data_IF_048497409224
#
_entry.id   IF_048497409224
#
_cell.length_a   1.000
_cell.length_b   1.000
_cell.length_c   1.000
_cell.angle_alpha   90.00
_cell.angle_beta   90.00
_cell.angle_gamma   90.00
#
_symmetry.space_group_name_H-M   'P 1'
#
loop_
_entity.id
_entity.type
_entity.pdbx_description
1 polymer ?
#
# COMPACT_ATOMS: atom_id res chain seq x y z
N UNK A 1 -36.83 64.40 9.21
CA UNK A 1 -35.81 64.16 8.39
C UNK A 1 -34.95 64.08 8.98
N UNK A 2 -34.36 62.89 7.80
CA UNK A 2 -32.81 62.37 7.84
C UNK A 2 -31.73 61.93 8.43
N UNK A 3 -31.94 61.08 8.90
CA UNK A 3 -30.56 60.10 8.23
C UNK A 3 -29.22 60.51 7.89
N UNK A 4 -28.46 58.99 9.30
CA UNK A 4 -28.50 58.18 9.44
C UNK A 4 -26.52 57.96 8.43
N UNK A 5 -25.49 57.66 8.96
CA UNK A 5 -24.46 57.26 8.01
C UNK A 5 -24.26 56.09 7.29
N UNK A 6 -23.73 56.54 5.93
CA UNK A 6 -23.25 55.56 5.19
C UNK A 6 -21.59 55.58 5.07
N UNK A 7 -21.22 54.25 5.63
CA UNK A 7 -20.28 53.47 6.02
C UNK A 7 -19.51 53.40 4.07
N UNK A 8 -18.07 53.60 4.39
CA UNK A 8 -17.67 53.86 2.87
C UNK A 8 -16.90 52.06 2.66
N UNK A 9 -17.46 51.78 1.83
CA UNK A 9 -17.06 51.00 1.19
C UNK A 9 -16.07 51.03 -0.31
N UNK A 10 -14.99 50.53 0.67
CA UNK A 10 -13.21 50.73 0.16
C UNK A 10 -13.36 48.95 -0.83
N UNK A 11 -13.85 49.39 -1.99
CA UNK A 11 -13.67 48.27 -2.91
C UNK A 11 -12.28 48.23 -3.34
N UNK A 12 -11.39 47.21 -3.08
CA UNK A 12 -9.58 47.54 -3.98
C UNK A 12 -10.24 47.18 -5.15
N UNK A 13 -9.85 47.47 -5.92
CA UNK A 13 -9.30 47.96 -7.44
C UNK A 13 -8.06 47.10 -7.45
N UNK A 14 -7.79 46.03 -8.12
CA UNK A 14 -6.89 45.58 -8.43
C UNK A 14 -6.53 46.04 -10.00
N UNK A 15 -6.06 47.45 -9.90
CA UNK A 15 -5.33 47.96 -10.77
C UNK A 15 -4.07 47.16 -11.26
N UNK A 16 -3.81 46.43 -12.09
CA UNK A 16 -2.46 45.73 -12.30
C UNK A 16 -2.02 46.91 -13.52
N UNK A 17 -1.00 47.84 -13.00
CA UNK A 17 -0.22 48.72 -14.04
C UNK A 17 1.15 47.81 -14.45
N UNK A 18 1.49 47.27 -15.27
CA UNK A 18 2.35 46.62 -15.79
C UNK A 18 3.66 47.61 -16.20
N UNK A 19 4.42 47.75 -15.13
CA UNK A 19 5.85 48.88 -15.48
C UNK A 19 6.82 47.93 -15.97
N UNK A 20 7.41 48.05 -17.04
CA UNK A 20 8.46 46.79 -17.38
C UNK A 20 10.11 47.50 -16.61
N UNK A 21 10.25 47.05 -15.23
CA UNK A 21 11.61 47.29 -15.65
C UNK A 21 12.31 45.48 -15.34
N UNK A 22 13.56 45.57 -16.37
CA UNK A 22 14.32 44.55 -16.33
C UNK A 22 14.17 43.45 -15.67
N UNK A 23 14.39 42.27 -17.02
CA UNK A 23 14.28 41.18 -16.73
C UNK A 23 15.27 39.95 -16.06
N UNK A 24 13.96 40.02 -15.07
CA UNK A 24 14.12 39.40 -13.74
C UNK A 24 13.07 37.94 -14.02
N UNK A 25 13.13 36.75 -14.90
CA UNK A 25 12.55 35.89 -15.53
C UNK A 25 11.61 35.48 -14.28
N UNK A 26 10.58 34.96 -15.02
CA UNK A 26 9.35 34.69 -13.90
C UNK A 26 9.36 33.80 -12.80
N UNK A 27 10.86 32.33 -12.97
CA UNK A 27 10.88 31.78 -11.86
C UNK A 27 11.63 33.14 -10.62
N UNK A 28 12.26 33.88 -10.65
CA UNK A 28 13.30 34.70 -9.99
C UNK A 28 12.01 35.78 -8.90
N UNK A 29 11.24 36.26 -9.84
CA UNK A 29 9.97 36.81 -9.13
C UNK A 29 8.77 36.35 -8.25
N UNK A 30 8.96 34.89 -8.78
CA UNK A 30 8.08 33.60 -8.22
C UNK A 30 8.45 33.26 -6.76
N UNK A 31 10.34 33.40 -7.15
CA UNK A 31 11.06 33.14 -6.14
C UNK A 31 11.18 33.84 -4.53
N UNK A 32 11.08 35.31 -5.15
CA UNK A 32 10.66 36.57 -4.69
C UNK A 32 9.51 36.43 -3.94
N UNK A 33 8.28 36.57 -4.56
CA UNK A 33 7.09 36.83 -3.60
C UNK A 33 6.77 35.46 -2.97
N UNK A 34 7.60 34.19 -3.07
CA UNK A 34 7.58 33.14 -2.10
C UNK A 34 8.43 33.78 -0.98
N UNK A 35 9.52 34.46 -1.45
CA UNK A 35 10.30 34.83 0.39
C UNK A 35 9.33 35.94 0.85
N UNK A 36 8.88 36.39 0.39
CA UNK A 36 8.58 37.21 0.79
C UNK A 36 6.96 36.85 1.30
N UNK A 37 6.23 36.04 0.88
CA UNK A 37 5.50 35.03 1.50
C UNK A 37 5.57 34.51 2.47
N UNK A 38 6.74 33.67 2.76
CA UNK A 38 7.76 33.32 3.71
C UNK A 38 8.16 33.70 4.65
N UNK A 39 8.54 34.95 4.39
CA UNK A 39 9.47 35.52 6.23
C UNK A 39 8.09 35.86 6.98
N UNK A 40 8.58 34.82 8.07
CA UNK A 40 7.47 35.07 9.32
C UNK A 40 7.44 36.22 9.66
N UNK A 41 6.45 37.21 9.58
CA UNK A 41 6.44 38.62 10.13
C UNK A 41 6.81 38.62 11.64
N UNK A 42 7.50 39.51 11.52
CA UNK A 42 8.29 39.81 13.83
C UNK A 42 7.24 39.97 14.44
N UNK A 43 5.67 40.04 14.24
CA UNK A 43 4.54 39.69 15.16
C UNK A 43 3.69 38.53 15.22
N UNK A 44 4.41 37.29 14.46
CA UNK A 44 4.08 35.69 14.70
C UNK A 44 4.44 35.41 15.74
N UNK A 45 3.76 34.73 16.52
CA UNK A 45 3.87 34.03 18.07
C UNK A 45 5.12 32.86 17.39
N UNK A 46 5.38 32.73 16.60
CA UNK A 46 6.35 31.29 16.26
C UNK A 46 7.85 32.05 16.32
N UNK A 47 7.93 33.12 15.98
CA UNK A 47 9.32 34.29 15.87
C UNK A 47 9.30 34.65 17.54
N UNK A 48 8.48 34.42 18.36
CA UNK A 48 8.44 34.82 19.74
C UNK A 48 8.95 33.03 20.00
N UNK A 49 8.80 32.48 19.83
CA UNK A 49 8.80 30.58 20.44
C UNK A 49 10.70 29.94 19.74
N UNK A 50 10.98 30.82 18.70
CA UNK A 50 12.51 30.76 18.64
C UNK A 50 13.38 31.61 18.96
N UNK A 51 12.70 32.71 19.63
CA UNK A 51 13.80 34.06 20.44
C UNK A 51 13.62 33.30 21.88
N UNK A 52 12.50 32.81 22.38
CA UNK A 52 12.65 32.61 23.40
C UNK A 52 13.36 31.26 23.83
N UNK A 53 13.69 30.46 22.81
CA UNK A 53 14.75 29.26 22.79
C UNK A 53 15.40 29.43 22.48
N UNK A 54 16.52 30.60 21.77
CA UNK A 54 17.34 30.80 21.99
C UNK A 54 17.82 31.96 23.38
N UNK A 55 17.32 32.54 23.62
CA UNK A 55 17.43 33.10 24.78
C UNK A 55 17.14 32.56 26.05
N UNK A 56 16.49 31.62 26.45
CA UNK A 56 15.80 31.09 27.75
C UNK A 56 16.38 29.02 27.42
N UNK A 57 17.89 28.78 26.79
CA UNK A 57 17.75 27.33 26.63
C UNK A 57 19.03 27.28 27.92
N UNK A 58 18.60 26.77 28.94
CA UNK A 58 19.29 27.22 30.42
C UNK A 58 20.64 25.95 30.41
N UNK A 59 20.81 25.12 29.04
CA UNK A 59 21.66 24.73 28.45
C UNK A 59 22.92 24.98 27.50
N UNK A 60 22.04 25.93 27.45
CA UNK A 60 23.29 27.09 26.50
C UNK A 60 24.04 28.20 27.50
N UNK A 61 23.73 28.42 28.62
CA UNK A 61 24.32 29.19 29.82
C UNK A 61 25.39 28.44 30.32
N UNK A 62 25.12 27.25 31.05
CA UNK A 62 26.13 26.35 31.48
C UNK A 62 27.40 25.86 30.64
N UNK A 63 28.28 26.12 30.71
CA UNK A 63 29.09 25.20 30.06
C UNK A 63 29.08 23.86 30.25
N UNK A 64 29.05 23.50 31.32
CA UNK A 64 28.69 21.97 32.42
C UNK A 64 27.82 20.98 31.85
N UNK A 65 26.71 21.60 31.24
CA UNK A 65 25.27 21.20 30.73
C UNK A 65 25.91 20.69 29.44
N UNK A 66 26.24 21.91 28.75
CA UNK A 66 26.85 21.93 27.30
C UNK A 66 27.70 19.92 27.09
N UNK A 67 28.66 20.16 27.85
CA UNK A 67 29.41 18.84 28.02
C UNK A 67 28.86 17.51 28.43
N UNK A 68 28.24 17.53 29.76
CA UNK A 68 26.91 16.68 29.78
C UNK A 68 26.01 16.16 28.88
N UNK A 69 25.78 17.06 27.90
CA UNK A 69 25.19 17.07 26.88
C UNK A 69 25.71 15.98 25.56
N UNK A 70 27.16 16.90 25.49
CA UNK A 70 28.11 16.24 24.38
C UNK A 70 28.68 14.90 24.59
N UNK A 71 28.50 14.56 26.26
CA UNK A 71 29.12 12.98 26.63
C UNK A 71 27.84 12.17 26.61
N UNK A 72 26.36 12.24 26.56
CA UNK A 72 25.69 11.84 27.03
C UNK A 72 24.98 10.45 25.81
N UNK A 73 25.69 11.03 24.32
CA UNK A 73 25.66 9.99 22.74
C UNK A 73 27.01 8.44 23.96
N UNK A 74 27.65 9.06 24.57
CA UNK A 74 28.84 8.31 24.59
C UNK A 74 28.20 7.26 26.13
N UNK A 75 27.55 7.80 27.09
CA UNK A 75 27.40 7.48 28.18
C UNK A 75 26.11 6.23 27.87
N UNK A 76 24.84 7.00 27.12
CA UNK A 76 23.59 6.10 26.83
C UNK A 76 24.29 4.76 25.68
N UNK A 77 25.79 4.83 25.07
CA UNK A 77 25.90 3.76 24.24
C UNK A 77 26.85 3.10 25.57
N UNK A 78 27.59 3.45 26.28
CA UNK A 78 28.27 2.68 27.20
C UNK A 78 27.21 1.50 27.97
N UNK A 79 25.89 2.12 28.45
CA UNK A 79 24.70 1.80 28.73
C UNK A 79 24.19 0.70 28.41
N UNK A 80 23.82 1.04 27.15
CA UNK A 80 23.38 -0.20 26.57
C UNK A 80 23.98 -1.07 25.49
N UNK A 81 25.59 -1.07 25.86
CA UNK A 81 26.71 -2.02 25.01
C UNK A 81 27.52 -2.34 26.10
N UNK A 82 27.03 -2.22 27.06
CA UNK A 82 27.99 -2.61 28.62
C UNK A 82 28.78 -4.14 28.40
N UNK A 83 27.86 -4.94 28.11
CA UNK A 83 28.17 -6.26 27.81
C UNK A 83 29.44 -6.62 26.87
N UNK A 84 29.11 -5.99 25.83
CA UNK A 84 30.03 -6.32 24.91
C UNK A 84 30.88 -5.16 24.87
N UNK A 85 30.80 -4.50 25.38
CA UNK A 85 32.39 -3.49 26.06
C UNK A 85 33.49 -4.63 26.53
N UNK A 86 32.61 -4.99 27.75
CA UNK A 86 33.30 -6.32 28.76
C UNK A 86 33.51 -7.35 28.03
N UNK A 87 32.98 -8.02 26.73
CA UNK A 87 33.45 -9.05 26.17
C UNK A 87 34.66 -8.50 25.67
N UNK A 88 35.13 -7.24 24.84
CA UNK A 88 36.30 -6.90 23.88
C UNK A 88 37.27 -6.43 25.39
N UNK A 89 36.92 -6.11 26.20
CA UNK A 89 38.28 -5.94 27.05
C UNK A 89 38.31 -7.23 28.32
N UNK A 90 37.56 -8.06 28.62
CA UNK A 90 38.07 -9.23 28.94
C UNK A 90 39.54 -10.29 27.90
N UNK A 91 39.35 -9.98 27.29
CA UNK A 91 40.40 -10.82 26.22
C UNK A 91 40.42 -11.88 26.11
N UNK A 92 41.10 -12.91 25.98
CA UNK A 92 41.28 -14.84 25.68
C UNK A 92 41.50 -15.67 26.48
N UNK A 93 41.60 -14.29 27.99
CA UNK A 93 41.99 -15.05 29.18
C UNK A 93 40.75 -16.31 29.73
N UNK A 94 39.27 -16.08 29.27
CA UNK A 94 38.43 -16.62 29.25
C UNK A 94 37.65 -17.85 28.58
N UNK A 95 37.46 -18.92 28.53
CA UNK A 95 36.82 -20.06 28.48
C UNK A 95 35.80 -19.40 27.29
N UNK A 96 35.54 -20.36 26.13
CA UNK A 96 34.58 -19.78 24.56
C UNK A 96 32.83 -19.86 25.69
N UNK A 97 32.89 -20.79 26.80
CA UNK A 97 31.62 -20.89 27.01
C UNK A 97 31.50 -19.89 27.83
N UNK A 98 32.20 -19.19 29.05
CA UNK A 98 32.17 -18.25 29.61
C UNK A 98 31.63 -17.14 29.11
N UNK A 99 32.28 -16.80 27.92
CA UNK A 99 32.23 -15.52 26.90
C UNK A 99 30.87 -15.62 26.61
N UNK A 100 30.33 -16.73 26.13
CA UNK A 100 29.16 -16.98 25.19
C UNK A 100 27.66 -16.63 26.45
N UNK A 101 28.27 -17.10 28.27
CA UNK A 101 27.94 -16.59 28.53
C UNK A 101 27.39 -15.47 29.10
N UNK A 102 28.19 -14.69 29.58
CA UNK A 102 28.35 -13.39 28.95
C UNK A 102 27.96 -12.00 28.52
N UNK A 103 27.97 -12.77 27.29
CA UNK A 103 27.60 -12.00 26.54
C UNK A 103 25.73 -12.23 26.19
N UNK A 104 24.91 -13.93 26.73
CA UNK A 104 24.21 -13.90 27.11
C UNK A 104 23.28 -12.88 27.84
N UNK A 105 21.44 -13.06 27.38
CA UNK A 105 20.70 -12.11 27.63
C UNK A 105 20.15 -12.21 29.24
N UNK A 106 20.24 -11.83 30.16
CA UNK A 106 19.55 -11.87 31.54
C UNK A 106 18.18 -12.98 31.52
N UNK A 107 18.57 -13.55 32.24
CA UNK A 107 16.85 -14.70 32.23
C UNK A 107 15.64 -13.88 33.03
N UNK A 108 14.38 -13.44 32.00
CA UNK A 108 13.72 -12.50 32.81
C UNK A 108 12.34 -13.82 32.81
N UNK A 109 12.57 -14.44 33.12
CA UNK A 109 11.46 -15.56 33.42
C UNK A 109 10.76 -16.55 32.24
N UNK A 110 10.95 -16.11 31.37
CA UNK A 110 10.63 -16.18 30.02
C UNK A 110 11.77 -16.32 29.44
N UNK A 111 11.49 -17.73 28.27
CA UNK A 111 12.79 -17.85 27.35
C UNK A 111 12.49 -17.10 26.37
N UNK A 112 13.77 -16.84 25.85
CA UNK A 112 13.51 -15.81 24.55
C UNK A 112 13.52 -16.66 23.20
N UNK A 113 12.79 -16.53 21.70
CA UNK A 113 12.81 -17.16 21.15
C UNK A 113 13.84 -17.81 20.22
N UNK A 114 14.91 -17.09 20.21
CA UNK A 114 16.84 -17.46 19.90
C UNK A 114 17.12 -18.58 20.77
N UNK A 115 16.93 -18.34 22.21
CA UNK A 115 17.20 -19.80 23.19
C UNK A 115 16.29 -21.08 22.98
N UNK A 116 14.96 -20.38 22.68
CA UNK A 116 14.22 -21.89 22.70
C UNK A 116 14.23 -22.22 21.44
N UNK A 117 14.28 -21.89 20.07
CA UNK A 117 14.65 -22.29 18.69
C UNK A 117 16.85 -23.39 19.14
N UNK A 118 17.35 -22.43 19.32
CA UNK A 118 18.55 -23.20 20.01
C UNK A 118 18.56 -24.42 20.48
N UNK A 119 17.36 -24.30 21.98
CA UNK A 119 17.38 -25.34 22.43
C UNK A 119 16.58 -26.73 21.95
N UNK A 120 15.68 -26.30 21.25
CA UNK A 120 15.05 -27.02 19.88
C UNK A 120 16.27 -27.60 18.79
N UNK A 121 16.86 -26.78 18.28
CA UNK A 121 18.17 -27.15 17.30
C UNK A 121 18.73 -28.16 18.09
N UNK A 122 19.47 -28.09 18.97
CA UNK A 122 20.21 -28.76 19.91
C UNK A 122 19.63 -30.16 20.31
N UNK A 123 18.56 -30.22 21.12
CA UNK A 123 17.27 -31.18 20.87
C UNK A 123 16.97 -31.83 19.67
N UNK A 124 16.67 -31.39 18.77
CA UNK A 124 16.83 -32.63 17.11
C UNK A 124 18.13 -33.01 16.90
N UNK A 125 19.06 -32.40 16.54
CA UNK A 125 19.98 -32.98 16.83
C UNK A 125 20.74 -33.79 17.58
N UNK A 126 19.38 -35.01 17.70
CA UNK A 126 19.69 -35.80 19.11
C UNK A 126 21.32 -36.51 18.99
N UNK A 127 21.58 -36.37 20.61
CA UNK A 127 22.89 -36.13 20.95
C UNK A 127 23.95 -37.57 20.00
N UNK A 128 24.86 -36.62 18.67
CA UNK A 128 25.16 -37.83 18.06
C UNK A 128 25.66 -39.07 18.73
N UNK A 129 25.18 -40.17 18.39
CA UNK A 129 25.79 -41.29 18.95
C UNK A 129 27.17 -41.48 18.58
N UNK A 130 28.66 -40.92 19.50
CA UNK A 130 29.80 -40.56 19.24
C UNK A 130 29.77 -42.32 19.49
N UNK A 131 30.65 -42.47 18.56
CA UNK A 131 30.28 -43.89 17.45
C UNK A 131 29.93 -45.02 18.29
N UNK A 132 29.45 -45.79 18.01
CA UNK A 132 29.01 -47.88 18.50
C UNK A 132 30.59 -47.92 17.87
N UNK A 133 31.03 -47.78 19.14
CA UNK A 133 32.87 -48.45 18.66
C UNK A 133 32.09 -49.74 18.03
N UNK A 134 33.23 -49.88 16.77
CA UNK A 134 33.42 -51.15 15.63
C UNK A 134 33.44 -52.33 16.45
N UNK A 135 34.22 -52.51 17.92
CA UNK A 135 34.17 -53.65 18.89
C UNK A 135 32.77 -53.22 19.28
N UNK A 136 31.81 -54.31 18.83
CA UNK A 136 30.35 -54.28 19.17
C UNK A 136 28.81 -54.91 18.45
N UNK A 137 29.06 -54.99 17.30
CA UNK A 137 27.81 -55.42 16.71
C UNK A 137 27.93 -56.68 16.32
N UNK A 138 26.80 -57.50 17.02
CA UNK A 138 27.06 -59.10 17.03
C UNK A 138 26.56 -59.54 15.51
N UNK A 139 27.10 -60.08 14.97
CA UNK A 139 27.40 -60.64 13.57
C UNK A 139 26.19 -61.98 13.64
N UNK A 140 25.55 -62.36 14.71
CA UNK A 140 25.06 -63.75 14.77
C UNK A 140 23.33 -63.82 14.19
N UNK A 141 22.75 -62.94 13.91
CA UNK A 141 21.74 -62.58 13.55
C UNK A 141 21.16 -61.94 11.96
N UNK A 142 21.94 -62.48 11.09
CA UNK A 142 21.34 -62.50 10.13
C UNK A 142 21.57 -63.76 9.14
N UNK A 143 20.09 -63.82 8.55
CA UNK A 143 19.14 -65.02 8.51
C UNK A 143 20.03 -65.37 6.41
N UNK A 144 20.54 -66.70 6.39
CA UNK A 144 21.51 -66.94 5.62
C UNK A 144 20.70 -67.61 4.04
N UNK A 145 19.46 -66.84 4.21
CA UNK A 145 18.40 -67.29 2.91
C UNK A 145 17.78 -66.28 2.48
N UNK A 146 18.16 -64.91 2.62
CA UNK A 146 17.93 -64.04 1.81
C UNK A 146 19.25 -63.84 0.79
N UNK A 147 20.32 -64.22 1.15
CA UNK A 147 21.71 -63.91 0.42
C UNK A 147 21.46 -64.88 -1.06
N UNK A 148 20.24 -65.99 -0.97
CA UNK A 148 20.24 -66.99 -2.40
C UNK A 148 19.42 -66.60 -3.13
N UNK A 149 18.31 -65.17 -3.26
CA UNK A 149 17.35 -65.56 -3.76
C UNK A 149 17.70 -65.12 -5.50
N UNK A 150 18.97 -64.30 -5.14
CA UNK A 150 19.87 -63.70 -6.43
C UNK A 150 20.00 -64.81 -7.38
N UNK A 151 20.55 -65.98 -7.26
CA UNK A 151 21.47 -66.65 -8.05
C UNK A 151 20.44 -67.96 -8.95
N UNK A 152 19.53 -68.06 -8.91
CA UNK A 152 18.78 -68.85 -10.00
C UNK A 152 18.83 -68.73 -11.25
N UNK A 153 18.86 -69.81 -12.53
CA UNK A 153 18.97 -69.26 -13.39
C UNK A 153 17.84 -69.17 -14.10
N UNK A 154 17.15 -68.45 -14.74
CA UNK A 154 15.74 -67.78 -15.25
C UNK A 154 15.63 -69.24 -16.15
N UNK A 155 14.17 -69.04 -16.36
CA UNK A 155 13.87 -69.88 -17.69
C UNK A 155 13.93 -69.26 -19.02
N UNK A 156 14.06 -70.00 -20.09
CA UNK A 156 14.24 -69.51 -21.37
C UNK A 156 12.95 -68.52 -21.87
N UNK A 157 11.98 -68.67 -20.95
CA UNK A 157 10.47 -67.86 -21.61
C UNK A 157 10.91 -66.71 -20.71
N UNK A 158 11.16 -66.75 -19.46
CA UNK A 158 11.90 -65.12 -18.81
C UNK A 158 12.41 -64.70 -19.49
N UNK A 159 13.39 -65.39 -20.24
CA UNK A 159 14.94 -64.50 -20.56
C UNK A 159 14.08 -63.48 -21.85
N UNK A 160 13.15 -64.37 -22.92
CA UNK A 160 12.54 -64.03 -24.08
C UNK A 160 11.88 -62.82 -23.41
N UNK A 161 10.83 -62.45 -22.69
CA UNK A 161 10.32 -62.24 -21.21
C UNK A 161 10.99 -60.52 -21.03
N UNK A 162 12.13 -61.01 -20.33
CA UNK A 162 13.28 -59.99 -20.19
C UNK A 162 14.12 -59.02 -21.64
N UNK A 163 14.32 -59.58 -22.52
CA UNK A 163 14.52 -58.98 -23.42
C UNK A 163 13.55 -58.16 -24.52
N UNK A 164 12.25 -58.63 -24.16
CA UNK A 164 11.06 -57.93 -24.78
C UNK A 164 10.79 -56.59 -23.86
N UNK A 165 10.70 -56.93 -22.50
CA UNK A 165 10.73 -55.44 -21.53
C UNK A 165 12.24 -54.28 -22.09
N UNK A 166 13.09 -55.55 -21.99
CA UNK A 166 14.70 -54.72 -22.37
C UNK A 166 14.50 -53.73 -23.51
N UNK A 167 14.07 -54.18 -24.71
CA UNK A 167 13.59 -53.78 -26.22
C UNK A 167 12.48 -52.83 -25.88
N UNK A 168 11.25 -52.66 -25.19
CA UNK A 168 10.30 -51.83 -25.18
C UNK A 168 10.73 -50.67 -24.16
N UNK A 169 11.49 -50.73 -23.43
CA UNK A 169 12.76 -49.91 -22.21
C UNK A 169 13.76 -48.91 -23.13
N UNK A 170 13.87 -49.76 -24.17
CA UNK A 170 15.24 -48.84 -25.15
C UNK A 170 14.65 -47.83 -26.02
N UNK A 171 13.68 -48.47 -26.28
CA UNK A 171 12.58 -47.89 -27.37
C UNK A 171 11.80 -46.39 -26.76
N UNK A 172 11.42 -46.72 -25.29
CA UNK A 172 11.10 -45.60 -25.08
C UNK A 172 11.77 -44.88 -24.22
N UNK A 173 13.65 -45.02 -24.10
CA UNK A 173 14.87 -44.30 -23.81
C UNK A 173 14.81 -43.62 -25.23
N UNK A 174 14.94 -44.06 -26.28
CA UNK A 174 15.28 -43.49 -27.78
C UNK A 174 14.03 -42.23 -27.78
N UNK A 175 12.52 -42.45 -27.64
CA UNK A 175 11.70 -41.57 -27.63
C UNK A 175 11.98 -40.20 -26.64
N UNK A 176 11.81 -40.57 -25.25
CA UNK A 176 12.57 -39.54 -24.36
C UNK A 176 13.93 -38.97 -24.37
N UNK A 177 15.00 -39.30 -25.63
CA UNK A 177 15.79 -39.01 -26.39
C UNK A 177 15.93 -38.04 -26.94
N UNK A 178 15.08 -38.10 -28.05
CA UNK A 178 14.21 -37.63 -29.06
C UNK A 178 13.75 -36.34 -28.52
N UNK A 179 12.89 -36.45 -27.66
CA UNK A 179 11.78 -35.27 -26.35
C UNK A 179 12.93 -34.37 -26.35
N UNK A 180 14.21 -34.72 -25.79
CA UNK A 180 15.11 -34.07 -25.27
C UNK A 180 15.70 -33.25 -25.79
N UNK A 181 16.18 -33.98 -27.11
CA UNK A 181 17.03 -33.22 -27.89
C UNK A 181 16.38 -31.88 -28.33
N UNK A 182 14.57 -31.81 -28.66
CA UNK A 182 13.66 -30.96 -29.12
C UNK A 182 13.96 -29.85 -27.90
N UNK A 183 13.51 -30.35 -26.38
CA UNK A 183 13.44 -29.69 -25.49
C UNK A 183 15.01 -28.43 -25.62
N UNK A 184 15.62 -29.29 -25.48
CA UNK A 184 16.80 -28.45 -25.38
C UNK A 184 17.01 -27.24 -26.60
N UNK A 185 16.99 -27.77 -27.68
CA UNK A 185 16.74 -26.82 -28.60
C UNK A 185 15.93 -25.54 -28.17
N UNK A 186 14.28 -25.80 -27.63
CA UNK A 186 13.40 -25.18 -27.13
C UNK A 186 13.90 -24.59 -26.20
N UNK A 187 14.72 -24.87 -25.47
CA UNK A 187 14.97 -24.50 -23.77
C UNK A 187 16.23 -23.24 -24.15
N UNK A 188 17.20 -23.56 -25.17
CA UNK A 188 18.43 -22.59 -25.44
C UNK A 188 17.81 -21.39 -26.59
N UNK A 189 16.79 -21.74 -27.21
CA UNK A 189 15.78 -20.23 -27.83
C UNK A 189 15.32 -19.75 -27.01
N UNK A 190 14.64 -20.19 -25.85
CA UNK A 190 13.68 -19.56 -24.21
C UNK A 190 14.82 -19.18 -23.41
N UNK A 191 15.70 -19.95 -23.15
CA UNK A 191 17.32 -19.17 -22.76
C UNK A 191 17.25 -17.88 -23.38
N UNK A 192 17.49 -17.81 -24.48
CA UNK A 192 18.11 -16.54 -25.42
C UNK A 192 17.30 -15.46 -25.09
N UNK A 193 15.70 -15.50 -25.33
CA UNK A 193 14.80 -15.08 -25.22
C UNK A 193 14.63 -14.57 -23.78
N UNK A 194 14.73 -15.16 -22.84
CA UNK A 194 14.73 -15.14 -21.17
C UNK A 194 16.37 -14.13 -21.39
N UNK A 195 17.21 -14.37 -21.91
CA UNK A 195 18.25 -13.22 -21.29
C UNK A 195 18.73 -11.99 -22.13
N UNK A 196 17.80 -12.11 -22.93
CA UNK A 196 16.64 -10.47 -24.02
C UNK A 196 15.79 -9.78 -23.21
N UNK A 197 15.33 -10.54 -22.33
CA UNK A 197 14.20 -9.86 -20.94
C UNK A 197 14.80 -9.33 -19.81
N UNK A 198 15.58 -10.59 -19.09
CA UNK A 198 16.43 -9.91 -17.88
C UNK A 198 17.85 -9.31 -17.86
N UNK A 199 18.29 -9.03 -19.48
CA UNK A 199 19.68 -7.97 -19.30
C UNK A 199 19.11 -6.25 -18.99
N UNK A 200 19.77 -5.63 -18.09
CA UNK A 200 19.01 -4.03 -17.60
C UNK A 200 18.89 -3.35 -18.57
N UNK A 201 17.94 -2.98 -18.49
CA UNK A 201 17.29 -2.07 -19.69
C UNK A 201 17.84 -0.73 -20.48
N UNK A 202 19.42 -0.53 -19.94
CA UNK A 202 20.15 0.26 -20.06
C UNK A 202 21.59 0.07 -20.86
N UNK A 203 21.91 -1.32 -21.55
CA UNK A 203 22.61 -1.73 -22.32
C UNK A 203 22.46 -1.13 -23.51
N UNK A 204 23.47 -0.36 -24.45
CA UNK A 204 23.18 0.21 -26.05
C UNK A 204 22.83 -1.38 -26.69
N UNK A 205 23.81 -1.90 -26.43
CA UNK A 205 23.54 -2.93 -26.89
C UNK A 205 22.25 -3.88 -27.67
N UNK A 206 21.41 -4.22 -26.27
CA UNK A 206 20.18 -4.57 -26.79
C UNK A 206 19.34 -3.50 -27.19
N UNK A 207 19.68 -2.88 -27.41
CA UNK A 207 18.59 -1.30 -28.24
C UNK A 207 19.27 -1.83 -29.51
N UNK A 208 20.07 -1.63 -30.11
CA UNK A 208 20.69 -2.66 -31.22
C UNK A 208 19.90 -3.79 -31.28
N UNK A 209 20.03 -4.76 -30.55
CA UNK A 209 19.29 -6.33 -30.80
C UNK A 209 17.89 -6.23 -31.43
N UNK A 210 17.18 -5.03 -30.52
CA UNK A 210 15.83 -5.28 -30.85
C UNK A 210 15.76 -4.32 -31.74
N UNK A 211 16.30 -3.66 -32.43
CA UNK A 211 16.80 -2.49 -33.67
C UNK A 211 16.08 -3.93 -34.55
N UNK A 212 17.66 -4.68 -35.11
CA UNK A 212 17.94 -5.64 -35.73
C UNK A 212 16.49 -6.72 -36.40
N UNK A 213 16.21 -7.08 -34.62
CA UNK A 213 15.16 -7.91 -34.26
C UNK A 213 13.89 -7.59 -35.39
N UNK A 214 13.67 -6.19 -35.45
CA UNK A 214 12.48 -5.23 -35.44
C UNK A 214 12.74 -5.19 -37.58
N UNK A 215 14.32 -4.80 -37.79
CA UNK A 215 14.16 -4.65 -38.81
C UNK A 215 13.88 -5.97 -39.82
N UNK A 216 14.31 -7.44 -39.10
CA UNK A 216 14.50 -8.37 -39.41
C UNK A 216 12.77 -8.65 -39.97
N UNK A 217 12.34 -8.61 -38.86
CA UNK A 217 10.79 -8.69 -38.68
C UNK A 217 9.96 -8.11 -40.12
N UNK A 218 10.30 -6.74 -40.03
CA UNK A 218 9.87 -5.92 -41.18
C UNK A 218 10.16 -6.73 -42.55
N UNK A 219 11.38 -7.27 -42.96
CA UNK A 219 11.99 -7.35 -43.64
C UNK A 219 11.13 -8.83 -44.01
N UNK A 220 10.41 -9.77 -43.16
CA UNK A 220 10.09 -10.82 -43.40
C UNK A 220 8.32 -10.40 -44.12
N UNK A 221 7.60 -9.20 -43.29
CA UNK A 221 6.74 -9.21 -43.86
C UNK A 221 6.21 -8.03 -45.12
N UNK A 222 7.78 -7.69 -45.59
CA UNK A 222 7.12 -7.14 -46.73
C UNK A 222 7.68 -5.93 -46.46
N UNK A 223 7.89 -5.22 -45.66
CA UNK A 223 8.02 -3.81 -44.94
C UNK A 223 8.85 -2.96 -45.77
N UNK A 224 10.18 -3.49 -46.70
CA UNK A 224 11.38 -2.96 -46.95
C UNK A 224 10.87 -3.01 -48.41
N UNK A 225 10.00 -3.60 -48.91
CA UNK A 225 9.66 -3.92 -50.81
C UNK A 225 8.95 -2.53 -50.71
N UNK A 226 8.50 -1.24 -50.31
CA UNK A 226 7.78 0.07 -50.64
C UNK A 226 8.96 1.05 -50.91
N UNK A 227 10.43 0.34 -50.22
CA UNK A 227 11.40 1.19 -50.04
C UNK A 227 11.89 2.96 -51.38
N UNK A 228 11.06 2.13 -52.80
CA UNK A 228 11.09 3.03 -53.82
C UNK A 228 10.45 4.00 -53.36
N UNK A 229 9.44 3.87 -52.67
CA UNK A 229 7.81 4.72 -52.51
C UNK A 229 8.49 5.87 -51.87
N UNK A 230 9.03 5.09 -50.70
CA UNK A 230 9.42 5.95 -49.56
C UNK A 230 10.82 6.77 -49.64
N UNK A 231 11.72 6.68 -50.62
CA UNK A 231 12.99 7.42 -50.97
C UNK A 231 12.36 8.87 -51.24
N UNK A 232 12.96 10.12 -50.63
CA UNK A 232 13.08 11.22 -51.11
C UNK A 232 12.05 12.06 -50.27
N UNK A 233 10.75 11.21 -49.93
CA UNK A 233 9.31 11.81 -49.30
C UNK A 233 9.86 12.53 -48.04
N UNK A 234 9.53 13.79 -47.74
CA UNK A 234 9.44 14.05 -46.17
C UNK A 234 8.78 13.17 -45.04
N UNK A 235 9.37 12.74 -44.51
CA UNK A 235 8.64 12.41 -43.50
C UNK A 235 8.09 13.03 -42.68
N UNK A 236 6.18 12.46 -42.75
CA UNK A 236 5.16 13.69 -41.82
C UNK A 236 5.40 13.02 -40.38
N UNK A 237 6.42 13.92 -40.12
CA UNK A 237 6.38 14.47 -38.81
C UNK A 237 5.57 14.89 -37.77
N UNK A 238 4.98 14.94 -36.69
CA UNK A 238 3.56 15.25 -36.38
C UNK A 238 4.12 16.64 -36.29
N UNK A 239 3.49 17.99 -36.35
CA UNK A 239 3.24 19.11 -35.98
C UNK A 239 3.41 19.07 -34.63
N UNK A 240 4.74 19.33 -33.94
CA UNK A 240 4.92 19.32 -32.18
C UNK A 240 4.38 20.66 -31.77
N UNK A 241 3.59 20.74 -31.10
CA UNK A 241 3.29 21.85 -30.49
C UNK A 241 4.29 22.66 -29.67
N UNK A 242 4.51 23.73 -30.01
CA UNK A 242 5.64 25.03 -29.90
C UNK A 242 6.10 24.66 -28.18
N UNK A 243 5.30 24.62 -27.44
CA UNK A 243 5.32 25.02 -25.90
C UNK A 243 5.62 23.54 -25.43
N UNK A 244 6.02 22.57 -25.95
CA UNK A 244 6.18 20.68 -25.93
C UNK A 244 7.68 20.31 -26.25
N UNK A 245 8.43 19.92 -26.18
CA UNK A 245 9.83 19.70 -26.70
C UNK A 245 9.89 18.36 -26.97
N UNK A 246 10.55 18.34 -28.27
CA UNK A 246 10.24 16.83 -29.34
C UNK A 246 10.96 15.57 -28.29
N UNK A 247 11.86 15.80 -27.62
CA UNK A 247 11.71 14.59 -26.24
C UNK A 247 10.90 14.48 -25.48
N UNK A 248 9.55 15.07 -25.23
CA UNK A 248 9.03 15.00 -24.01
C UNK A 248 7.60 14.62 -24.72
N UNK A 249 7.39 15.25 -25.89
CA UNK A 249 6.70 14.64 -26.77
C UNK A 249 6.62 12.97 -27.20
N UNK A 250 7.61 12.85 -27.71
CA UNK A 250 8.01 11.10 -27.79
C UNK A 250 7.93 10.17 -26.91
N UNK A 251 8.17 10.99 -25.64
CA UNK A 251 8.45 9.92 -24.38
C UNK A 251 7.16 10.24 -24.17
N UNK A 252 5.72 10.98 -23.92
CA UNK A 252 4.50 11.19 -23.46
C UNK A 252 3.84 10.23 -24.60
N UNK A 253 4.08 10.14 -26.31
CA UNK A 253 3.70 8.95 -26.75
C UNK A 253 4.53 7.34 -26.53
N UNK A 254 5.18 7.41 -26.17
CA UNK A 254 5.66 6.14 -25.77
C UNK A 254 5.23 5.54 -24.19
N UNK A 255 4.94 6.61 -23.43
CA UNK A 255 4.08 6.05 -22.26
C UNK A 255 2.94 5.89 -22.46
N UNK A 256 2.22 6.66 -23.58
CA UNK A 256 0.71 6.66 -23.85
C UNK A 256 0.78 5.05 -24.37
N UNK A 257 2.00 4.56 -25.47
CA UNK A 257 1.31 3.91 -25.97
C UNK A 257 1.32 2.39 -25.29
N UNK A 258 2.37 2.57 -23.96
CA UNK A 258 2.93 1.22 -23.29
C UNK A 258 1.75 1.11 -22.48
N UNK A 259 0.89 2.23 -22.32
CA UNK A 259 -0.01 2.22 -21.76
C UNK A 259 0.32 2.80 -19.90
N UNK A 260 1.30 2.78 -19.80
CA UNK A 260 2.48 3.22 -18.26
C UNK A 260 2.40 4.44 -17.58
N UNK A 261 2.00 4.89 -16.41
CA UNK A 261 1.47 5.71 -15.95
C UNK A 261 2.31 6.00 -14.86
N UNK A 262 3.25 7.49 -14.65
CA UNK A 262 4.04 7.39 -13.81
C UNK A 262 4.01 6.91 -12.28
N UNK A 263 4.82 6.40 -11.60
CA UNK A 263 4.76 5.54 -10.35
C UNK A 263 3.83 6.32 -9.46
N UNK A 264 4.14 7.84 -9.35
CA UNK A 264 3.17 8.83 -8.03
C UNK A 264 2.30 8.73 -8.73
N UNK A 265 1.35 8.87 -10.13
CA UNK A 265 0.32 8.82 -10.46
C UNK A 265 -0.69 7.52 -10.19
N UNK A 266 0.12 5.92 -10.27
CA UNK A 266 -0.35 5.18 -9.84
C UNK A 266 -0.96 5.58 -8.13
N UNK A 267 0.33 5.87 -7.38
CA UNK A 267 0.23 6.60 -6.04
C UNK A 267 -1.00 7.86 -5.98
N UNK A 268 -0.99 8.43 -6.56
CA UNK A 268 -1.83 9.61 -6.47
C UNK A 268 -3.13 8.57 -6.84
N UNK A 269 -3.72 7.76 -7.47
CA UNK A 269 -4.89 7.42 -7.85
C UNK A 269 -5.46 6.67 -6.39
N UNK A 270 -4.60 6.08 -5.94
CA UNK A 270 -4.51 4.89 -4.23
C UNK A 270 -5.39 6.04 -3.26
N UNK A 271 -4.30 7.02 -3.34
CA UNK A 271 -4.11 7.75 -2.11
C UNK A 271 -5.75 8.18 -1.94
N UNK A 272 -6.20 8.95 -3.49
CA UNK A 272 -6.94 9.70 -3.44
C UNK A 272 -8.19 8.86 -3.34
N UNK A 273 -8.32 7.54 -3.58
CA UNK A 273 -9.46 6.57 -3.09
C UNK A 273 -9.03 6.69 -1.91
N UNK A 274 -8.56 6.35 -1.06
CA UNK A 274 -8.12 5.55 0.44
C UNK A 274 -9.29 6.76 1.01
N UNK A 275 -8.42 8.34 0.61
CA UNK A 275 -8.89 9.31 1.53
C UNK A 275 -10.71 9.42 1.30
N UNK A 276 -11.28 9.13 -0.04
CA UNK A 276 -12.54 9.29 -0.29
C UNK A 276 -12.94 8.11 0.11
N UNK A 277 -12.96 7.14 0.38
CA UNK A 277 -13.38 5.98 1.25
C UNK A 277 -13.44 6.20 2.87
N UNK A 278 -11.93 6.80 3.20
CA UNK A 278 -12.52 7.07 4.72
C UNK A 278 -14.04 8.27 4.59
N UNK A 279 -13.20 9.16 3.99
CA UNK A 279 -14.82 10.37 3.97
C UNK A 279 -16.00 9.45 4.06
N UNK A 280 -15.90 8.83 3.00
CA UNK A 280 -17.48 8.01 2.96
C UNK A 280 -17.59 7.48 3.91
N UNK A 281 -17.09 6.71 4.47
CA UNK A 281 -17.02 5.59 5.66
C UNK A 281 -17.70 6.68 6.95
N UNK A 282 -16.91 7.99 7.23
CA UNK A 282 -16.99 8.64 8.36
C UNK A 282 -18.27 9.06 8.13
N UNK A 283 -19.02 9.51 6.76
CA UNK A 283 -20.13 10.16 6.89
C UNK A 283 -21.33 8.85 6.78
N UNK A 284 -21.32 7.91 6.13
CA UNK A 284 -22.29 6.34 6.66
C UNK A 284 -22.39 6.05 7.96
N UNK A 285 -21.27 6.18 8.73
CA UNK A 285 -21.24 5.76 10.09
C UNK A 285 -22.04 6.58 10.93
N UNK A 286 -21.63 7.95 10.54
CA UNK A 286 -22.19 9.40 11.25
C UNK A 286 -24.28 9.08 10.98
N UNK A 287 -23.86 9.23 9.58
CA UNK A 287 -25.79 8.70 9.07
C UNK A 287 -26.18 7.71 9.83
N UNK A 288 -25.82 6.69 9.88
CA UNK A 288 -26.07 5.65 10.84
C UNK A 288 -26.72 5.60 12.03
N UNK A 289 -25.62 6.27 12.62
CA UNK A 289 -26.14 6.50 14.48
C UNK A 289 -26.96 7.94 13.91
N UNK A 290 -27.44 8.83 13.12
CA UNK A 290 -28.58 9.75 13.27
C UNK A 290 -29.61 8.94 12.68
N UNK A 291 -29.75 7.90 11.77
CA UNK A 291 -31.10 7.10 11.92
C UNK A 291 -31.40 5.92 12.98
N UNK A 292 -30.15 5.37 13.48
CA UNK A 292 -30.75 4.92 14.67
C UNK A 292 -31.26 5.50 16.00
N UNK A 293 -30.54 6.93 15.92
CA UNK A 293 -31.49 7.76 16.93
C UNK A 293 -33.04 8.33 16.77
N UNK A 294 -33.23 8.30 15.62
CA UNK A 294 -34.23 8.81 14.79
C UNK A 294 -35.45 7.44 15.01
N UNK A 295 -34.98 6.62 15.22
CA UNK A 295 -35.72 5.18 15.09
C UNK A 295 -36.04 4.99 16.52
N UNK A 296 -35.02 5.42 17.12
CA UNK A 296 -35.08 4.68 18.86
C UNK A 296 -36.37 6.07 19.11
N UNK A 297 -36.56 7.36 18.74
CA UNK A 297 -37.54 8.05 19.06
C UNK A 297 -38.77 8.31 18.18
N UNK A 298 -38.75 6.93 17.44
CA UNK A 298 -40.20 7.20 16.71
C UNK A 298 -40.09 8.07 15.44
N UNK A 299 -39.80 9.07 15.28
CA UNK A 299 -39.45 10.12 14.47
C UNK A 299 -39.98 9.57 12.98
N UNK A 300 -39.80 8.63 12.91
CA UNK A 300 -39.19 7.89 11.41
C UNK A 300 -40.63 7.06 11.46
N UNK A 301 -42.20 7.09 11.07
CA UNK A 301 -42.96 6.45 10.82
C UNK A 301 -43.76 7.02 10.00
N UNK A 302 -44.50 5.91 8.86
CA UNK A 302 -45.36 5.71 7.98
C UNK A 302 -46.29 7.07 7.98
N UNK A 303 -46.04 7.77 6.64
CA UNK A 303 -46.71 9.00 6.50
C UNK A 303 -46.38 10.05 7.48
N UNK A 304 -45.25 10.00 7.99
CA UNK A 304 -44.22 11.38 8.20
C UNK A 304 -43.61 12.27 7.28
N UNK A 305 -43.89 13.26 7.32
CA UNK A 305 -42.93 14.25 6.22
C UNK A 305 -41.71 14.46 7.00
N UNK A 306 -40.79 15.55 6.34
CA UNK A 306 -39.71 15.77 7.15
C UNK A 306 -40.51 17.08 8.07
N UNK A 307 -41.27 17.93 7.27
CA UNK A 307 -41.51 18.81 8.28
C UNK A 307 -42.06 18.28 9.73
N UNK A 308 -42.43 17.20 9.49
CA UNK A 308 -43.21 16.54 11.03
C UNK A 308 -42.08 16.01 12.05
N UNK A 309 -40.64 15.65 11.62
CA UNK A 309 -39.39 15.09 11.65
C UNK A 309 -38.99 16.34 12.51
N UNK A 310 -38.59 17.80 11.97
CA UNK A 310 -37.87 18.47 12.18
C UNK A 310 -39.00 19.29 13.63
N UNK A 311 -40.57 19.25 13.23
CA UNK A 311 -41.17 19.86 14.28
C UNK A 311 -40.58 19.05 15.74
N UNK A 312 -40.58 17.76 15.83
CA UNK A 312 -40.73 16.60 16.43
C UNK A 312 -39.39 17.10 17.62
N UNK A 313 -38.16 17.29 16.34
CA UNK A 313 -36.44 17.94 16.59
C UNK A 313 -36.39 19.28 17.12
N UNK A 314 -37.26 19.99 16.69
CA UNK A 314 -37.64 21.35 17.66
C UNK A 314 -38.09 21.60 18.87
N UNK A 315 -39.21 20.43 19.10
CA UNK A 315 -39.84 19.87 20.45
C UNK A 315 -38.44 19.60 21.70
N UNK A 316 -38.09 19.27 21.14
CA UNK A 316 -37.47 18.37 22.31
C UNK A 316 -35.65 18.92 22.03
N UNK A 317 -35.10 19.76 21.10
CA UNK A 317 -33.42 20.03 21.14
C UNK A 317 -33.65 21.74 20.82
N UNK A 318 -34.66 22.02 20.62
CA UNK A 318 -34.65 23.85 20.41
C UNK A 318 -34.62 23.83 18.75
N UNK A 319 -33.22 23.72 18.47
CA UNK A 319 -33.16 23.30 16.30
C UNK A 319 -32.63 21.74 15.81
N UNK A 320 -32.77 22.11 14.64
CA UNK A 320 -32.21 21.07 13.88
C UNK A 320 -30.16 21.08 13.92
N UNK A 321 -30.44 21.72 13.93
CA UNK A 321 -28.63 22.09 14.09
C UNK A 321 -28.19 22.12 15.20
N UNK A 322 -28.29 22.10 16.32
CA UNK A 322 -28.31 22.21 17.55
C UNK A 322 -28.15 20.58 18.39
N UNK A 323 -29.24 19.72 17.74
CA UNK A 323 -29.01 18.58 17.57
C UNK A 323 -28.29 17.43 16.86
N UNK A 324 -27.90 18.07 15.35
CA UNK A 324 -26.50 17.80 14.89
C UNK A 324 -25.40 17.78 15.53
N UNK A 325 -25.33 19.34 15.69
CA UNK A 325 -24.01 19.67 16.90
C UNK A 325 -23.79 18.49 18.06
N UNK A 326 -25.02 18.55 18.85
CA UNK A 326 -24.66 17.43 20.45
C UNK A 326 -24.94 15.94 19.81
N UNK A 327 -25.46 15.39 18.76
CA UNK A 327 -25.29 13.89 18.24
C UNK A 327 -23.39 13.76 17.53
N UNK A 328 -23.24 15.05 17.02
CA UNK A 328 -21.76 15.01 16.37
C UNK A 328 -20.77 14.74 17.20
N UNK A 329 -21.14 15.68 18.29
CA UNK A 329 -19.78 15.71 19.40
C UNK A 329 -19.76 14.39 20.35
N UNK A 330 -20.95 13.49 20.51
CA UNK A 330 -20.77 12.43 20.73
C UNK A 330 -20.28 11.06 20.16
N UNK A 331 -20.62 11.23 18.64
CA UNK A 331 -20.34 10.33 17.92
C UNK A 331 -18.75 10.30 17.36
N UNK A 332 -18.34 11.70 17.63
CA UNK A 332 -17.07 12.44 17.96
C UNK A 332 -15.75 11.63 18.91
N UNK A 333 -16.45 11.59 19.75
CA UNK A 333 -16.14 11.22 20.71
C UNK A 333 -15.67 9.83 20.87
N UNK A 334 -16.57 8.91 20.35
CA UNK A 334 -16.41 7.58 20.28
C UNK A 334 -15.88 6.59 19.24
N UNK A 335 -15.70 7.49 18.14
CA UNK A 335 -14.98 7.39 16.67
C UNK A 335 -13.84 7.95 16.56
N UNK A 336 -13.18 8.75 17.72
CA UNK A 336 -11.85 9.42 17.13
C UNK A 336 -10.60 8.59 17.47
N UNK A 337 -10.50 7.58 17.99
CA UNK A 337 -9.53 6.51 18.40
C UNK A 337 -9.23 5.75 17.21
N UNK A 338 -10.25 5.51 16.56
CA UNK A 338 -10.25 4.51 15.26
C UNK A 338 -10.07 5.39 14.17
N UNK A 339 -10.60 6.67 14.12
CA UNK A 339 -10.20 8.06 12.96
C UNK A 339 -8.65 8.06 13.24
N UNK A 340 -8.34 8.22 14.46
CA UNK A 340 -6.68 8.49 14.49
C UNK A 340 -6.07 7.39 14.07
N UNK A 341 -6.33 6.45 14.35
CA UNK A 341 -5.40 5.13 13.49
C UNK A 341 -5.74 5.02 12.13
N UNK A 342 -6.80 5.26 11.62
CA UNK A 342 -7.02 5.81 10.18
C UNK A 342 -6.23 6.25 9.11
N UNK A 343 -5.94 7.94 10.48
CA UNK A 343 -5.45 9.16 9.36
C UNK A 343 -4.05 8.48 9.65
N UNK A 344 -3.74 7.73 10.72
CA UNK A 344 -2.23 7.85 10.30
C UNK A 344 -1.38 6.67 9.70
N UNK A 345 -2.51 5.56 9.30
CA UNK A 345 -2.02 4.87 8.14
C UNK A 345 -1.81 5.69 6.84
N UNK A 346 -2.96 6.67 6.67
CA UNK A 346 -3.26 6.94 5.34
C UNK A 346 -2.33 8.07 4.92
N UNK A 347 -2.19 8.63 6.20
CA UNK A 347 -0.76 9.80 6.46
C UNK A 347 0.47 9.55 6.24
N UNK A 348 0.85 8.40 6.05
CA UNK A 348 1.71 7.49 6.07
C UNK A 348 1.78 6.74 4.15
N UNK A 349 0.59 6.77 3.61
CA UNK A 349 0.76 6.43 2.45
C UNK A 349 1.06 7.51 2.03
N UNK A 350 0.24 9.14 2.24
CA UNK A 350 0.47 9.81 1.63
C UNK A 350 1.69 11.01 2.05
N UNK A 351 2.92 10.27 3.05
CA UNK A 351 4.22 10.76 2.82
C UNK A 351 4.53 10.39 1.78
N UNK A 352 4.58 9.10 1.22
CA UNK A 352 5.02 7.88 0.66
C UNK A 352 4.63 8.87 -0.89
N UNK A 353 3.33 8.86 -1.31
CA UNK A 353 3.09 9.76 -2.10
C UNK A 353 3.77 10.93 -2.52
N UNK A 354 3.57 11.98 -1.01
CA UNK A 354 4.86 12.99 -1.37
C UNK A 354 6.03 13.03 -1.80
N UNK A 355 6.91 12.45 -1.59
CA UNK A 355 8.27 11.49 -1.52
C UNK A 355 8.49 11.65 -3.04
N UNK A 356 7.69 10.84 -3.82
CA UNK A 356 7.73 10.68 -5.50
C UNK A 356 7.15 11.83 -6.00
N UNK A 357 6.08 12.99 -5.80
CA UNK A 357 5.33 13.65 -6.60
C UNK A 357 5.88 14.66 -6.63
N UNK A 358 5.89 15.84 -7.65
CA UNK A 358 6.62 17.09 -7.83
C UNK A 358 5.76 17.89 -6.71
N UNK A 359 6.44 19.08 -6.18
CA UNK A 359 5.90 19.99 -5.57
C UNK A 359 4.15 20.51 -5.70
N UNK A 360 4.14 20.73 -6.77
CA UNK A 360 2.66 20.99 -7.04
C UNK A 360 1.53 20.46 -6.97
N UNK A 361 2.22 19.15 -6.74
CA UNK A 361 0.78 18.08 -6.88
C UNK A 361 1.03 17.30 -5.71
N UNK A 362 2.09 17.36 -4.53
CA UNK A 362 1.86 16.95 -3.14
C UNK A 362 1.21 17.53 -2.35
N UNK A 363 0.54 16.44 -1.46
CA UNK A 363 -1.14 16.08 -0.98
C UNK A 363 -0.59 17.04 0.92
N UNK A 364 -1.24 17.58 1.16
CA UNK A 364 -1.65 17.70 2.80
C UNK A 364 -1.83 16.54 3.98
N UNK A 365 -0.84 16.68 4.91
CA UNK A 365 -1.45 15.63 5.41
C UNK A 365 -2.84 15.86 6.00
N UNK A 366 -3.79 14.86 6.28
CA UNK A 366 -4.88 14.96 7.30
C UNK A 366 -4.77 14.91 8.68
N UNK A 367 -5.97 15.51 9.42
CA UNK A 367 -6.39 16.00 10.42
C UNK A 367 -7.41 15.39 10.62
N UNK A 368 -7.35 14.76 12.51
CA UNK A 368 -8.66 14.16 12.76
C UNK A 368 -9.85 15.13 13.03
N UNK A 369 -9.66 16.43 13.77
CA UNK A 369 -10.67 17.44 14.32
C UNK A 369 -11.40 17.79 12.65
N UNK A 370 -10.56 18.07 11.42
CA UNK A 370 -10.98 18.73 10.39
C UNK A 370 -11.55 17.77 9.23
N UNK A 371 -10.71 16.44 9.37
CA UNK A 371 -12.30 15.07 8.78
C UNK A 371 -13.72 15.22 9.61
N UNK A 372 -13.46 15.39 10.91
CA UNK A 372 -14.84 15.33 11.70
C UNK A 372 -16.14 16.75 11.63
N UNK A 373 -15.19 17.85 11.26
CA UNK A 373 -16.27 19.22 10.59
C UNK A 373 -16.41 18.70 9.42
N UNK A 374 -15.50 18.24 8.27
CA UNK A 374 -16.16 18.08 7.27
C UNK A 374 -17.32 17.14 7.28
N UNK A 375 -17.51 15.82 8.00
CA UNK A 375 -18.71 15.33 8.25
C UNK A 375 -20.02 16.15 8.52
N UNK A 376 -19.64 17.28 9.63
CA UNK A 376 -20.64 17.89 10.24
C UNK A 376 -20.87 18.73 8.94
N UNK A 377 -20.14 19.12 8.37
CA UNK A 377 -20.59 20.61 7.14
C UNK A 377 -21.03 19.14 5.95
N UNK A 378 -21.20 18.32 5.48
CA UNK A 378 -21.74 17.53 4.70
C UNK A 378 -22.94 17.06 4.64
N UNK A 379 -23.52 16.56 6.04
CA UNK A 379 -24.73 16.31 6.53
C UNK A 379 -25.98 16.57 5.95
N UNK A 380 -26.82 16.44 5.41
CA UNK A 380 -28.12 16.55 4.57
C UNK A 380 -29.48 15.88 5.54
N UNK A 381 -29.45 16.12 6.09
CA UNK A 381 -30.99 15.98 7.41
C UNK A 381 -32.40 15.39 6.26
N UNK A 382 -32.13 16.12 5.53
CA UNK A 382 -33.66 16.06 4.37
C UNK A 382 -33.66 15.01 3.91
N UNK A 383 -32.23 14.58 3.20
CA UNK A 383 -31.65 13.67 1.82
C UNK A 383 -32.01 12.48 2.54
N UNK A 384 -31.09 12.39 3.96
CA UNK A 384 -31.45 10.95 4.89
C UNK A 384 -32.99 10.66 5.40
N UNK A 385 -33.38 11.75 5.67
CA UNK A 385 -35.00 11.14 6.13
C UNK A 385 -35.54 10.63 4.86
N UNK A 386 -35.40 11.61 3.54
CA UNK A 386 -36.56 10.74 2.21
C UNK A 386 -35.86 9.74 2.11
N UNK A 387 -34.76 9.03 1.63
CA UNK A 387 -33.95 8.11 1.77
C UNK A 387 -34.36 7.34 2.33
N UNK A 388 -34.51 7.43 3.75
CA UNK A 388 -34.74 5.84 4.56
C UNK A 388 -36.38 5.55 4.64
N UNK A 389 -36.80 6.84 4.35
CA UNK A 389 -38.24 6.54 4.15
C UNK A 389 -38.91 5.65 2.51
N UNK A 390 -37.99 5.89 1.99
CA UNK A 390 -38.21 5.14 0.83
C UNK A 390 -37.78 3.86 0.91
N UNK A 391 -36.75 3.56 1.31
CA UNK A 391 -36.44 2.24 2.08
C UNK A 391 -37.27 1.27 2.45
N UNK A 392 -37.56 2.26 3.69
CA UNK A 392 -38.99 1.52 4.41
C UNK A 392 -40.32 1.20 3.62
N UNK A 393 -40.72 1.71 2.78
CA UNK A 393 -41.69 2.00 1.75
C UNK A 393 -41.35 0.83 0.74
N UNK A 394 -39.93 0.46 0.29
CA UNK A 394 -39.92 -0.62 -0.86
C UNK A 394 -39.57 -1.66 0.32
N UNK A 395 -39.40 -1.44 1.53
CA UNK A 395 -39.61 -2.89 2.44
C UNK A 395 -41.27 -3.57 2.79
N UNK A 396 -41.89 -2.47 2.89
CA UNK A 396 -43.63 -2.67 2.91
C UNK A 396 -44.22 -3.06 1.59
N UNK A 397 -43.68 -2.66 0.37
CA UNK A 397 -44.21 -3.14 -0.53
C UNK A 397 -43.50 -4.49 -0.98
N UNK A 398 -42.78 -5.31 -0.57
CA UNK A 398 -41.88 -5.97 -0.82
C UNK A 398 -42.79 -6.88 0.50
N UNK A 399 -42.92 -6.92 1.47
CA UNK A 399 -43.38 -7.69 2.65
C UNK A 399 -45.34 -7.80 2.01
N UNK A 400 -45.60 -6.82 1.83
CA UNK A 400 -47.41 -7.07 1.08
C UNK A 400 -47.11 -7.90 -0.14
N UNK A 401 -46.03 -7.74 -0.81
CA UNK A 401 -46.14 -8.84 -2.41
C UNK A 401 -46.21 -10.42 -1.91
N UNK A 402 -45.19 -10.54 -0.77
CA UNK A 402 -44.60 -11.59 -0.41
C UNK A 402 -46.15 -12.27 0.68
N UNK A 403 -46.59 -11.55 1.32
CA UNK A 403 -47.64 -11.97 2.06
C UNK A 403 -49.23 -12.19 0.87
N UNK A 404 -49.26 -11.33 -0.24
CA UNK A 404 -50.35 -11.33 -1.37
C UNK A 404 -50.33 -13.29 -1.73
N UNK A 405 -48.53 -13.43 -2.32
CA UNK A 405 -48.20 -14.97 -2.61
C UNK A 405 -48.42 -15.76 -1.65
N UNK A 406 -48.20 -15.65 -0.73
CA UNK A 406 -48.47 -16.53 0.77
C UNK A 406 -50.23 -16.98 0.34
N UNK A 407 -51.17 -15.83 0.40
CA UNK A 407 -52.30 -16.10 0.56
C UNK A 407 -52.81 -16.69 -0.96
N UNK A 408 -52.48 -16.60 -2.17
CA UNK A 408 -52.41 -17.48 -3.12
C UNK A 408 -52.35 -18.72 -3.20
N UNK A 409 -51.06 -19.56 -2.11
CA UNK A 409 -50.56 -20.41 -2.63
C UNK A 409 -51.54 -21.41 -1.39
N UNK A 410 -52.03 -21.11 0.00
CA UNK A 410 -52.62 -21.71 0.48
C UNK A 410 -54.07 -21.55 0.52
N UNK A 411 -54.74 -20.69 -0.76
CA UNK A 411 -56.26 -21.06 -1.42
C UNK A 411 -55.98 -21.85 -2.62
N UNK A 412 -55.06 -22.69 -2.53
CA UNK A 412 -55.09 -24.23 -3.95
C UNK A 412 -55.00 -25.38 -2.99
N UNK A 413 -54.83 -25.55 -2.09
CA UNK A 413 -54.87 -26.80 -1.16
C UNK A 413 -56.09 -27.56 -0.25
N UNK A 414 -57.61 -26.79 -0.67
CA UNK A 414 -58.56 -27.34 -0.61
C UNK A 414 -59.48 -27.17 -1.77
N UNK A 415 -59.14 -28.21 -2.68
CA UNK A 415 -60.87 -28.78 -3.47
C UNK A 415 -61.52 -29.46 -2.81
N UNK A 416 -62.75 -28.63 -2.78
CA UNK A 416 -63.95 -29.43 -2.07
C UNK A 416 -64.22 -30.65 -1.46
N UNK A 417 -64.19 -30.74 -0.21
CA UNK A 417 -65.29 -31.90 0.09
C UNK A 417 -66.82 -31.31 0.38
N UNK A 418 -67.63 -31.40 -0.86
CA UNK A 418 -68.95 -31.82 -0.17
C UNK A 418 -69.75 -33.07 -0.40
#
# INVERSE_FOLDING_TARGET
>A
MKRISKNGFHGRAFSQTYSPRSDSGYFKRRLEDLKDQNTITKDDPLNRLSEIKEQNSLVDNEEGLKDLYRQLPQKTFRKDFGKELHYVTTGTSMNRQAKDIALSRAWKGQEHLEDATLRMLVDSTGKSKSGVSIYGKNLAFIDPNEARKDSQPLTASRKLKKKLEDAQDNLQKYRLDKEKEIDEREQSEFRALYTEKFTPIGSFEKIRSIADQRVEESRRKGGFDSLEELRGKPLALPRLNQHIDRTEYYLNNMLARQKIVPPWIEAQSRVNRETNELRREMLRNFESELVTFLEEYKAITPGHDFNKTCYFLKGKFGSVETFIMEKHTAWKLSYMPILSMKITTLNNSLRAYNLQAPLPQQKLYLQSEKEASRVLNAIDLQSLVNKKMEERSKKENINTMLNTKNIFSLGRFFPNWK
#
